data_IF_486896220017
#
_entry.id   IF_486896220017
#
_cell.length_a   1.000
_cell.length_b   1.000
_cell.length_c   1.000
_cell.angle_alpha   90.00
_cell.angle_beta   90.00
_cell.angle_gamma   90.00
#
_symmetry.space_group_name_H-M   'P 1'
#
loop_
_entity.id
_entity.type
_entity.pdbx_description
1 polymer ?
#
# COMPACT_ATOMS: atom_id res chain seq x y z
N UNK A 1 1.97 -39.31 14.01
CA UNK A 1 2.32 -40.32 14.39
C UNK A 1 1.13 -40.77 14.63
N UNK A 2 0.46 -41.58 13.66
CA UNK A 2 -0.81 -42.41 14.15
C UNK A 2 -0.50 -44.12 14.86
N UNK A 3 -1.35 -43.41 16.24
CA UNK A 3 -1.06 -44.31 17.10
C UNK A 3 -2.01 -45.71 17.06
N UNK A 4 -2.44 -45.95 15.97
CA UNK A 4 -3.23 -47.04 15.81
C UNK A 4 -3.26 -47.02 14.25
N UNK A 5 -2.36 -47.63 13.60
CA UNK A 5 -2.85 -47.52 11.89
C UNK A 5 -3.99 -48.89 11.27
N UNK A 6 -4.73 -48.64 11.71
CA UNK A 6 -5.96 -49.90 11.10
C UNK A 6 -6.06 -49.96 9.81
N UNK A 7 -5.94 -48.89 9.35
CA UNK A 7 -6.04 -48.94 7.47
C UNK A 7 -4.96 -49.28 6.66
N UNK A 8 -3.53 -48.92 7.44
CA UNK A 8 -2.54 -49.03 6.90
C UNK A 8 -1.67 -48.49 5.75
N UNK A 9 -2.33 -46.97 6.20
CA UNK A 9 -2.47 -45.85 4.90
C UNK A 9 -1.43 -44.79 6.02
N UNK A 10 -0.86 -44.79 7.36
CA UNK A 10 -0.09 -43.92 7.68
C UNK A 10 0.94 -43.81 7.59
N UNK A 11 1.82 -44.03 6.90
CA UNK A 11 3.07 -44.01 5.36
C UNK A 11 2.38 -43.03 4.00
N UNK A 12 1.58 -43.54 3.53
CA UNK A 12 1.42 -42.99 2.65
C UNK A 12 0.84 -41.74 3.10
N UNK A 13 -0.31 -41.37 3.92
CA UNK A 13 -0.31 -39.68 4.23
C UNK A 13 0.57 -38.70 4.86
N UNK A 14 1.64 -39.74 5.46
CA UNK A 14 2.54 -38.78 5.91
C UNK A 14 3.78 -38.55 4.59
N UNK A 15 3.64 -39.41 3.58
CA UNK A 15 4.42 -39.21 2.30
C UNK A 15 3.76 -37.68 1.83
N UNK A 16 2.36 -37.71 1.59
CA UNK A 16 1.39 -37.09 1.28
C UNK A 16 2.13 -35.87 1.96
N UNK A 17 1.79 -35.53 3.03
CA UNK A 17 2.05 -34.47 3.79
C UNK A 17 3.51 -33.74 3.84
N UNK A 18 4.40 -34.54 3.60
CA UNK A 18 5.48 -34.57 3.01
C UNK A 18 6.11 -33.76 1.90
N UNK A 19 5.29 -34.12 0.96
CA UNK A 19 5.24 -33.25 -0.57
C UNK A 19 4.99 -32.13 -0.38
N UNK A 20 3.41 -32.29 0.53
CA UNK A 20 2.77 -30.39 0.59
C UNK A 20 3.80 -29.11 0.91
N UNK A 21 4.32 -29.75 2.27
CA UNK A 21 5.44 -28.98 2.71
C UNK A 21 6.83 -28.95 1.82
N UNK A 22 7.28 -29.97 1.56
CA UNK A 22 8.49 -29.21 0.54
C UNK A 22 8.25 -28.42 -0.85
N UNK A 23 6.73 -28.41 -0.96
CA UNK A 23 6.67 -27.78 -2.71
C UNK A 23 5.72 -26.67 -1.76
N UNK A 24 5.68 -26.46 -0.52
CA UNK A 24 5.04 -24.61 -0.49
C UNK A 24 6.34 -24.05 -0.40
N UNK A 25 5.78 -22.56 -1.02
CA UNK A 25 7.02 -21.61 -1.10
C UNK A 25 5.53 -20.48 -0.64
N UNK A 26 6.57 -19.97 0.25
CA UNK A 26 6.13 -18.51 0.58
C UNK A 26 6.94 -17.20 0.52
N UNK A 27 5.82 -16.50 -0.58
CA UNK A 27 6.49 -15.66 -1.18
C UNK A 27 6.69 -14.30 -0.70
N UNK A 28 6.06 -14.07 0.98
CA UNK A 28 6.85 -13.39 2.08
C UNK A 28 8.05 -13.21 2.59
N UNK A 29 8.69 -15.06 2.56
CA UNK A 29 10.14 -15.38 3.02
C UNK A 29 10.92 -14.78 2.50
N UNK A 30 10.44 -14.84 0.86
CA UNK A 30 11.38 -14.85 -0.23
C UNK A 30 11.63 -13.40 -0.34
N UNK A 31 10.42 -12.11 -0.28
CA UNK A 31 10.66 -10.98 -0.27
C UNK A 31 11.28 -10.61 1.61
N UNK A 32 10.97 -11.27 2.38
CA UNK A 32 12.20 -10.95 3.08
C UNK A 32 13.42 -10.97 2.87
N UNK A 33 13.99 -12.07 2.62
CA UNK A 33 15.25 -12.56 2.58
C UNK A 33 16.08 -11.81 1.11
N UNK A 34 15.29 -11.14 0.43
CA UNK A 34 15.79 -10.20 -0.17
C UNK A 34 16.12 -8.63 -0.26
N UNK A 35 17.23 -8.33 0.37
CA UNK A 35 17.28 -6.83 0.99
C UNK A 35 16.53 -5.59 -0.08
N UNK A 36 16.53 -5.98 -1.75
CA UNK A 36 16.37 -4.96 -2.59
C UNK A 36 14.58 -5.04 -2.64
N UNK A 37 14.12 -6.31 -2.30
CA UNK A 37 12.73 -6.29 -2.30
C UNK A 37 12.19 -5.92 -1.09
N UNK A 38 12.79 -5.82 -0.11
CA UNK A 38 12.66 -5.50 1.48
C UNK A 38 12.58 -4.37 1.60
N UNK A 39 12.98 -3.26 0.39
CA UNK A 39 13.42 -2.02 0.94
C UNK A 39 12.36 -1.34 0.17
N UNK A 40 11.77 -1.96 -0.96
CA UNK A 40 10.73 -1.43 -0.98
C UNK A 40 8.75 -1.03 -0.17
N UNK A 41 9.36 -2.11 0.41
CA UNK A 41 8.18 -2.26 1.84
C UNK A 41 8.43 -1.21 3.13
N UNK A 42 9.41 -0.71 2.54
CA UNK A 42 10.20 0.96 3.64
C UNK A 42 9.13 1.81 3.27
N UNK A 43 7.97 1.67 3.26
CA UNK A 43 7.05 2.88 3.31
C UNK A 43 7.32 3.71 4.35
N UNK A 44 7.57 4.77 4.15
CA UNK A 44 7.58 6.00 5.31
C UNK A 44 7.05 6.52 6.44
N UNK A 45 7.14 5.41 7.42
CA UNK A 45 6.84 4.83 8.70
C UNK A 45 7.51 5.13 9.87
N UNK A 46 9.14 5.06 9.46
CA UNK A 46 10.34 5.37 10.04
C UNK A 46 10.77 6.70 10.03
N UNK A 47 10.21 8.08 9.39
CA UNK A 47 10.47 9.20 9.63
C UNK A 47 9.83 9.87 10.22
N UNK A 48 10.20 10.61 11.05
CA UNK A 48 9.15 11.63 12.39
C UNK A 48 8.40 12.42 11.58
N UNK A 49 9.02 13.10 10.52
CA UNK A 49 8.41 14.08 9.70
C UNK A 49 6.78 12.94 8.87
N UNK A 50 6.04 13.93 9.22
CA UNK A 50 4.58 13.56 8.77
C UNK A 50 4.57 13.33 6.70
N UNK A 51 3.90 12.89 6.85
CA UNK A 51 3.29 12.84 4.98
C UNK A 51 3.02 13.63 4.77
N UNK A 52 3.37 14.41 4.40
CA UNK A 52 2.13 15.44 3.48
C UNK A 52 1.26 15.02 2.73
N UNK A 53 1.15 13.86 1.80
CA UNK A 53 -0.06 13.06 1.54
C UNK A 53 -0.76 12.49 2.34
N UNK A 54 -0.90 12.18 3.56
CA UNK A 54 -1.46 11.66 4.78
C UNK A 54 -2.28 13.29 5.43
N UNK A 55 -3.37 13.94 4.90
CA UNK A 55 -4.04 14.90 5.24
C UNK A 55 -4.92 14.02 5.97
N UNK A 56 -5.58 14.80 7.64
CA UNK A 56 -6.59 14.22 8.53
C UNK A 56 -7.36 15.52 8.29
N UNK A 57 -8.74 15.27 8.66
CA UNK A 57 -9.35 16.11 9.06
C UNK A 57 -9.95 15.29 10.82
N UNK A 58 -10.73 16.68 11.03
CA UNK A 58 -11.92 15.69 12.58
C UNK A 58 -13.10 16.08 11.93
N UNK A 59 -13.72 14.71 12.56
CA UNK A 59 -15.26 14.43 11.99
C UNK A 59 -15.43 13.85 13.43
N UNK A 60 -16.65 14.57 14.44
CA UNK A 60 -17.41 14.49 15.56
C UNK A 60 -15.95 13.79 16.23
N UNK A 61 -14.86 14.63 16.19
CA UNK A 61 -13.43 14.59 17.59
C UNK A 61 -12.76 12.82 16.94
N UNK A 62 -12.70 12.66 16.09
CA UNK A 62 -12.46 11.56 15.51
C UNK A 62 -11.68 11.89 14.01
N UNK A 63 -9.94 11.93 14.15
CA UNK A 63 -9.44 11.79 13.27
C UNK A 63 -9.47 11.31 12.27
N UNK A 64 -10.20 11.27 10.88
CA UNK A 64 -10.33 10.63 9.28
C UNK A 64 -9.41 11.42 8.56
N UNK A 65 -9.18 10.14 7.44
CA UNK A 65 -8.03 10.99 6.70
C UNK A 65 -9.29 11.86 5.33
N UNK A 66 -8.53 12.90 5.15
CA UNK A 66 -9.36 13.60 3.96
C UNK A 66 -9.29 12.82 2.52
N UNK A 67 -10.66 12.88 2.44
CA UNK A 67 -11.08 12.09 1.12
C UNK A 67 -10.13 12.59 0.01
N UNK A 68 -9.52 12.32 -0.46
CA UNK A 68 -8.92 12.72 -2.05
C UNK A 68 -10.14 12.61 -3.03
N UNK A 69 -10.48 13.63 -3.89
CA UNK A 69 -11.60 13.19 -5.04
C UNK A 69 -10.82 12.58 -5.99
N UNK A 70 -11.71 11.25 -5.51
CA UNK A 70 -11.65 10.27 -7.05
C UNK A 70 -11.85 10.92 -8.08
N UNK A 71 -11.36 11.26 -8.74
CA UNK A 71 -11.10 11.74 -10.36
C UNK A 71 -12.04 10.51 -10.91
N UNK A 72 -12.51 10.77 -11.40
CA UNK A 72 -13.66 9.32 -12.22
C UNK A 72 -12.58 8.66 -13.42
N UNK A 73 -12.72 7.20 -12.99
CA UNK A 73 -12.34 6.25 -13.59
C UNK A 73 -12.42 6.70 -15.35
N UNK A 74 -11.97 6.76 -15.59
CA UNK A 74 -12.07 7.46 -17.60
C UNK A 74 -11.45 8.96 -18.11
N UNK A 75 -10.20 8.43 -18.00
CA UNK A 75 -8.90 8.74 -19.78
C UNK A 75 -7.93 9.25 -18.33
N UNK A 76 -6.90 8.08 -18.89
CA UNK A 76 -4.94 8.34 -19.17
C UNK A 76 -5.03 8.63 -20.67
N UNK A 77 -4.84 10.31 -20.57
CA UNK A 77 -4.26 10.61 -21.52
C UNK A 77 -2.75 10.53 -22.03
N UNK A 78 -2.79 9.28 -23.16
CA UNK A 78 -1.47 9.04 -23.30
C UNK A 78 -0.64 10.18 -23.97
N UNK A 79 0.30 10.39 -23.30
CA UNK A 79 0.92 11.88 -24.24
C UNK A 79 2.01 11.85 -22.82
N UNK A 80 3.21 11.89 -22.49
CA UNK A 80 4.55 12.48 -22.36
C UNK A 80 3.87 14.06 -21.20
N UNK A 81 4.70 13.47 -20.00
CA UNK A 81 5.11 14.49 -19.12
C UNK A 81 3.92 15.71 -19.00
N UNK A 82 3.36 15.87 -17.95
CA UNK A 82 2.86 17.75 -17.47
C UNK A 82 3.41 17.29 -16.00
N UNK A 83 3.80 18.66 -16.00
CA UNK A 83 4.49 19.46 -14.47
C UNK A 83 3.25 19.48 -13.78
N UNK A 84 2.93 18.86 -12.43
CA UNK A 84 2.44 19.97 -11.41
C UNK A 84 2.81 21.34 -11.26
N UNK A 85 1.74 21.69 -11.55
CA UNK A 85 0.98 23.49 -11.45
C UNK A 85 1.00 23.37 -9.94
N UNK A 86 2.18 24.32 -9.12
CA UNK A 86 1.70 24.56 -7.89
C UNK A 86 0.80 25.64 -7.96
N UNK A 87 -0.06 26.19 -7.47
CA UNK A 87 -1.47 26.42 -7.00
C UNK A 87 -1.03 27.95 -6.56
N UNK A 88 -0.26 28.81 -6.59
CA UNK A 88 -0.45 30.06 -5.98
C UNK A 88 -1.90 30.57 -5.68
N UNK A 89 -2.23 31.13 -4.52
CA UNK A 89 -3.57 31.73 -4.18
C UNK A 89 -3.53 33.26 -4.66
N UNK A 90 -4.88 33.34 -5.08
CA UNK A 90 -4.90 34.44 -6.24
C UNK A 90 -5.23 36.03 -4.91
N UNK A 91 -4.33 36.87 -4.98
CA UNK A 91 -4.72 37.92 -3.64
C UNK A 91 -5.95 38.93 -5.03
N UNK A 92 -6.65 39.18 -3.89
CA UNK A 92 -8.03 40.04 -4.80
C UNK A 92 -6.93 41.49 -4.49
N UNK A 93 -6.55 42.27 -5.75
CA UNK A 93 -6.54 43.74 -5.66
C UNK A 93 -7.93 44.60 -5.90
N UNK A 94 -8.47 44.89 -5.12
CA UNK A 94 -9.81 46.30 -5.08
C UNK A 94 -9.09 47.26 -5.97
N UNK A 95 -9.57 47.72 -6.64
CA UNK A 95 -9.26 48.80 -8.08
C UNK A 95 -10.04 49.90 -7.17
N UNK A 96 -9.04 51.05 -6.92
CA UNK A 96 -9.04 52.56 -6.89
C UNK A 96 -9.55 53.21 -8.44
N UNK A 97 -10.55 53.89 -8.59
CA UNK A 97 -10.48 54.77 -9.50
C UNK A 97 -10.03 56.57 -9.36
N UNK A 98 -9.33 56.89 -9.87
CA UNK A 98 -8.99 58.36 -9.87
C UNK A 98 -10.28 60.04 -9.86
N UNK A 99 -10.08 61.31 -9.09
CA UNK A 99 -10.03 62.07 -9.39
C UNK A 99 -11.49 62.61 -9.01
#
# INVERSE_FOLDING_TARGET
>A
MVLEDSLGIGEELEQEMARIVDSYQCEWQTTLNDPQRLALFRSFVNSDQPDEAVQRHELRGQPQLLQTETLPEGELPSGRGRRYATLTPFRRRRGSAPA
#
